data_IF_262455625540
#
_entry.id   IF_262455625540
#
_cell.length_a   1.000
_cell.length_b   1.000
_cell.length_c   1.000
_cell.angle_alpha   90.00
_cell.angle_beta   90.00
_cell.angle_gamma   90.00
#
_symmetry.space_group_name_H-M   'P 1'
#
loop_
_entity.id
_entity.type
_entity.pdbx_description
1 polymer ?
#
# COMPACT_ATOMS: atom_id res chain seq x y z
N UNK A 1 -20.09 20.66 27.91
CA UNK A 1 -21.36 20.62 27.53
C UNK A 1 -22.02 19.10 27.48
N UNK A 2 -23.08 19.41 27.93
CA UNK A 2 -23.76 17.98 28.09
C UNK A 2 -24.01 17.10 27.02
N UNK A 3 -23.89 16.28 26.75
CA UNK A 3 -23.40 15.48 25.65
C UNK A 3 -25.25 15.37 24.98
N UNK A 4 -26.00 14.75 23.98
CA UNK A 4 -27.27 14.98 23.44
C UNK A 4 -27.44 13.78 23.56
N UNK A 5 -26.58 12.92 23.85
CA UNK A 5 -27.06 11.09 23.89
C UNK A 5 -27.40 11.37 25.50
N UNK A 6 -26.51 11.96 26.38
CA UNK A 6 -26.63 12.04 28.06
C UNK A 6 -28.46 12.31 28.14
N UNK A 7 -28.84 13.95 27.22
CA UNK A 7 -30.15 14.06 27.69
C UNK A 7 -31.16 13.16 27.00
N UNK A 8 -30.80 12.44 26.02
CA UNK A 8 -31.60 11.30 25.34
C UNK A 8 -31.40 9.89 26.63
N UNK A 9 -30.83 9.57 27.16
CA UNK A 9 -30.34 8.82 27.86
C UNK A 9 -31.76 9.12 29.58
N UNK A 10 -31.73 10.27 29.94
CA UNK A 10 -32.20 10.56 30.69
C UNK A 10 -33.92 10.34 31.21
N UNK A 11 -34.46 10.72 29.53
CA UNK A 11 -35.63 10.58 29.11
C UNK A 11 -36.18 9.25 29.69
N UNK A 12 -35.25 8.36 29.18
CA UNK A 12 -35.48 6.48 29.80
C UNK A 12 -36.42 6.69 30.98
N UNK A 13 -37.77 6.12 31.02
CA UNK A 13 -38.36 6.07 32.25
C UNK A 13 -37.55 4.78 33.19
N UNK A 14 -37.03 3.96 32.58
CA UNK A 14 -36.74 2.53 33.31
C UNK A 14 -35.33 2.90 34.35
N UNK A 15 -35.28 3.24 35.37
CA UNK A 15 -33.68 3.77 36.12
C UNK A 15 -32.64 2.08 36.38
N UNK A 16 -33.22 1.16 35.54
CA UNK A 16 -32.18 -0.02 35.85
C UNK A 16 -31.63 0.25 34.41
N UNK A 17 -32.20 0.43 33.07
CA UNK A 17 -32.20 0.36 32.11
C UNK A 17 -31.01 1.57 31.88
N UNK A 18 -31.00 2.69 32.43
CA UNK A 18 -30.05 4.20 32.25
C UNK A 18 -29.54 3.91 32.66
N UNK A 19 -29.21 3.20 34.00
CA UNK A 19 -28.11 2.43 34.32
C UNK A 19 -26.81 1.77 33.82
N UNK A 20 -27.48 0.77 33.16
CA UNK A 20 -27.04 -0.42 32.21
C UNK A 20 -26.30 0.37 31.07
N UNK A 21 -26.93 1.31 30.66
CA UNK A 21 -26.74 2.31 29.64
C UNK A 21 -25.39 2.70 29.71
N UNK A 22 -25.23 3.78 30.64
CA UNK A 22 -24.30 4.71 31.08
C UNK A 22 -23.39 3.52 31.55
N UNK A 23 -23.77 2.37 32.19
CA UNK A 23 -22.34 1.59 32.27
C UNK A 23 -21.86 1.39 30.83
N UNK A 24 -23.08 0.57 30.23
CA UNK A 24 -21.79 0.55 28.84
C UNK A 24 -21.24 1.20 28.04
N UNK A 25 -22.15 2.55 27.87
CA UNK A 25 -20.87 3.89 27.15
C UNK A 25 -19.76 3.96 27.94
N UNK A 26 -19.69 4.09 29.58
CA UNK A 26 -18.46 4.44 30.08
C UNK A 26 -17.71 3.11 29.83
N UNK A 27 -17.62 2.10 29.75
CA UNK A 27 -17.00 0.94 29.59
C UNK A 27 -16.53 1.08 28.11
N UNK A 28 -17.05 1.17 27.12
CA UNK A 28 -17.15 1.70 25.45
C UNK A 28 -16.08 2.96 25.63
N UNK A 29 -16.57 3.64 26.13
CA UNK A 29 -15.56 5.00 26.41
C UNK A 29 -14.19 5.09 27.17
N UNK A 30 -14.21 4.07 28.06
CA UNK A 30 -12.84 4.02 28.79
C UNK A 30 -11.56 3.12 28.05
N UNK A 31 -12.31 1.93 26.81
CA UNK A 31 -11.86 1.73 25.70
C UNK A 31 -11.03 2.00 24.66
N UNK A 32 -12.05 3.56 24.80
CA UNK A 32 -11.20 4.60 23.28
C UNK A 32 -10.31 5.46 24.27
N UNK A 33 -9.31 5.51 24.36
CA UNK A 33 -8.11 6.35 24.94
C UNK A 33 -7.62 7.35 24.54
N UNK A 34 -7.69 7.03 23.16
CA UNK A 34 -6.99 7.68 21.52
C UNK A 34 -8.09 7.54 20.61
N UNK A 35 -8.66 8.37 19.93
CA UNK A 35 -8.91 8.60 18.34
C UNK A 35 -8.64 9.57 17.31
N UNK A 36 -9.07 9.19 16.48
CA UNK A 36 -8.70 9.89 15.24
C UNK A 36 -9.64 10.47 14.97
N UNK A 37 -9.51 12.32 15.25
CA UNK A 37 -10.52 13.45 14.31
C UNK A 37 -10.02 14.29 13.12
N UNK A 38 -10.63 14.22 12.35
CA UNK A 38 -10.52 14.71 10.89
C UNK A 38 -11.92 15.04 10.48
N UNK A 39 -11.46 16.16 9.42
CA UNK A 39 -12.74 16.54 9.03
C UNK A 39 -13.35 15.40 7.74
N UNK A 40 -14.60 15.76 7.57
CA UNK A 40 -15.46 14.89 6.65
C UNK A 40 -15.42 15.45 5.57
N UNK A 41 -14.89 15.80 4.45
CA UNK A 41 -15.08 15.89 2.78
C UNK A 41 -16.56 15.59 2.61
N UNK A 42 -16.72 15.78 1.64
CA UNK A 42 -18.16 15.57 1.07
C UNK A 42 -17.61 16.00 -0.67
N UNK A 43 -17.74 15.47 -1.93
CA UNK A 43 -17.81 15.57 -2.75
C UNK A 43 -19.01 16.52 -3.40
N UNK A 44 -18.45 17.33 -4.12
CA UNK A 44 -19.71 18.58 -4.28
C UNK A 44 -20.43 18.09 -5.64
N UNK A 45 -19.69 17.19 -6.46
CA UNK A 45 -20.32 16.98 -7.73
C UNK A 45 -19.74 15.57 -8.38
N UNK A 46 -20.41 14.70 -9.15
CA UNK A 46 -20.20 13.75 -9.89
C UNK A 46 -19.94 14.10 -11.62
N UNK A 47 -19.41 13.60 -12.18
CA UNK A 47 -19.26 13.56 -13.65
C UNK A 47 -19.70 12.74 -14.62
N UNK A 48 -21.30 12.25 -15.10
CA UNK A 48 -21.76 11.66 -15.45
C UNK A 48 -21.44 11.41 -17.04
N UNK A 49 -20.56 10.48 -17.35
CA UNK A 49 -19.81 10.73 -18.71
C UNK A 49 -21.37 9.98 -20.21
N UNK A 50 -22.11 9.19 -19.11
CA UNK A 50 -23.18 8.51 -20.88
C UNK A 50 -24.93 9.20 -20.27
N UNK A 51 -24.51 10.64 -19.92
CA UNK A 51 -25.83 11.58 -19.68
C UNK A 51 -25.76 12.47 -20.77
N UNK A 52 -26.63 12.64 -21.65
CA UNK A 52 -26.37 12.87 -22.91
C UNK A 52 -26.73 14.86 -22.56
N UNK A 53 -25.84 15.63 -22.36
CA UNK A 53 -25.90 16.96 -22.71
C UNK A 53 -26.95 17.49 -23.30
N UNK A 54 -27.63 18.68 -22.15
CA UNK A 54 -29.54 19.11 -22.31
C UNK A 54 -29.28 20.27 -22.37
N UNK A 55 -30.03 21.37 -22.67
CA UNK A 55 -30.67 22.70 -22.34
C UNK A 55 -31.41 22.19 -20.58
N UNK A 56 -30.73 23.15 -19.96
CA UNK A 56 -31.15 22.53 -18.46
C UNK A 56 -29.66 21.82 -17.95
N UNK A 57 -29.11 21.25 -18.54
CA UNK A 57 -27.95 20.47 -17.85
C UNK A 57 -27.02 21.69 -16.81
N UNK A 58 -26.29 20.86 -16.00
CA UNK A 58 -25.39 21.10 -15.41
C UNK A 58 -24.07 20.82 -15.93
N UNK A 59 -22.86 21.10 -16.76
CA UNK A 59 -21.67 20.66 -17.56
C UNK A 59 -20.18 21.43 -16.55
N UNK A 60 -19.54 20.63 -17.07
CA UNK A 60 -18.32 21.10 -17.02
C UNK A 60 -17.18 20.78 -18.14
N UNK A 61 -15.90 21.28 -18.15
CA UNK A 61 -15.26 20.52 -19.39
C UNK A 61 -15.11 19.06 -19.61
N UNK A 62 -15.21 18.50 -19.98
CA UNK A 62 -14.63 17.38 -20.16
C UNK A 62 -12.85 17.13 -20.10
N UNK A 63 -12.34 16.30 -19.10
CA UNK A 63 -11.09 16.19 -18.75
C UNK A 63 -10.64 17.66 -18.07
N UNK A 64 -11.67 18.49 -17.75
CA UNK A 64 -10.94 19.68 -17.04
C UNK A 64 -11.36 19.94 -15.77
N UNK A 65 -11.55 20.54 -14.77
CA UNK A 65 -11.68 21.02 -13.61
C UNK A 65 -13.28 21.19 -13.01
N UNK A 66 -13.87 19.84 -12.84
CA UNK A 66 -15.44 20.04 -12.49
C UNK A 66 -16.08 21.26 -11.78
N UNK A 67 -14.85 22.05 -11.15
CA UNK A 67 -15.92 22.14 -9.94
C UNK A 67 -16.12 23.85 -10.61
N UNK A 68 -15.51 23.88 -11.99
CA UNK A 68 -15.95 25.47 -13.28
C UNK A 68 -17.13 25.02 -14.22
N UNK A 69 -17.96 24.94 -13.03
CA UNK A 69 -19.21 24.04 -13.21
C UNK A 69 -20.38 25.32 -14.64
N UNK A 70 -21.02 24.83 -15.62
CA UNK A 70 -21.34 25.76 -16.47
C UNK A 70 -22.92 25.38 -16.69
N UNK A 71 -23.93 26.47 -16.20
CA UNK A 71 -25.14 25.98 -17.19
C UNK A 71 -25.70 26.14 -18.22
N UNK A 72 -26.29 25.08 -19.41
CA UNK A 72 -26.82 24.77 -20.47
C UNK A 72 -27.54 25.40 -20.81
N UNK A 73 -28.00 26.50 -21.50
CA UNK A 73 -29.26 27.95 -21.60
C UNK A 73 -29.68 26.77 -22.65
N UNK A 74 -29.04 26.60 -24.30
CA UNK A 74 -29.68 26.06 -25.32
C UNK A 74 -28.42 25.45 -26.19
N UNK A 75 -28.91 24.42 -27.02
CA UNK A 75 -28.04 23.84 -28.04
C UNK A 75 -28.37 24.52 -29.52
N UNK A 76 -27.55 24.99 -30.18
CA UNK A 76 -27.16 25.22 -31.57
C UNK A 76 -26.78 24.28 -32.47
N UNK A 77 -26.81 23.12 -32.84
CA UNK A 77 -26.30 22.26 -33.74
C UNK A 77 -24.77 21.43 -32.60
N UNK A 78 -23.89 21.29 -33.05
CA UNK A 78 -22.10 21.20 -32.36
C UNK A 78 -22.28 22.18 -31.05
N UNK A 79 -23.28 23.14 -30.75
CA UNK A 79 -22.38 24.36 -29.81
C UNK A 79 -23.58 24.41 -29.04
N UNK A 80 -23.03 24.25 -27.30
CA UNK A 80 -23.63 24.43 -26.06
C UNK A 80 -23.50 25.70 -25.99
N UNK A 81 -25.12 26.82 -25.82
CA UNK A 81 -24.69 28.38 -25.18
C UNK A 81 -24.76 27.91 -23.59
N UNK A 82 -23.88 28.33 -22.56
CA UNK A 82 -23.68 28.16 -21.41
C UNK A 82 -23.79 29.25 -20.59
N UNK A 83 -23.61 29.39 -19.39
CA UNK A 83 -23.43 29.93 -18.04
C UNK A 83 -22.94 29.94 -17.27
N UNK A 84 -21.91 30.30 -16.99
CA UNK A 84 -20.56 30.10 -16.09
C UNK A 84 -21.43 30.05 -14.76
N UNK A 85 -20.57 29.21 -13.79
CA UNK A 85 -21.13 29.39 -12.24
C UNK A 85 -19.82 29.62 -11.34
N UNK A 86 -19.88 29.89 -10.60
CA UNK A 86 -20.80 30.88 -10.17
C UNK A 86 -21.41 32.58 -11.02
N UNK A 87 -20.36 33.31 -11.61
CA UNK A 87 -20.17 34.10 -12.55
C UNK A 87 -21.27 34.97 -13.05
N UNK A 88 -22.24 33.69 -13.77
CA UNK A 88 -23.07 33.87 -14.98
C UNK A 88 -22.88 34.57 -15.87
N UNK A 89 -21.66 34.41 -16.50
CA UNK A 89 -20.97 35.13 -17.47
C UNK A 89 -21.41 33.77 -18.39
N UNK A 90 -22.04 34.51 -20.18
CA UNK A 90 -22.10 33.83 -21.05
C UNK A 90 -21.26 33.25 -22.18
N UNK A 91 -20.93 31.69 -22.39
CA UNK A 91 -19.78 31.30 -22.95
C UNK A 91 -20.21 30.24 -23.71
N UNK A 92 -19.84 30.00 -24.84
CA UNK A 92 -20.18 28.96 -26.03
C UNK A 92 -18.96 27.97 -25.71
N UNK A 93 -19.50 27.05 -25.97
CA UNK A 93 -18.69 25.52 -25.74
C UNK A 93 -19.22 24.47 -27.22
N UNK A 94 -17.92 23.56 -27.91
CA UNK A 94 -18.44 22.79 -28.60
C UNK A 94 -19.12 21.40 -27.17
N UNK A 95 -19.91 21.22 -28.20
CA UNK A 95 -20.58 20.19 -27.33
C UNK A 95 -20.03 18.66 -26.88
N UNK A 96 -19.32 18.18 -27.70
CA UNK A 96 -18.57 17.28 -27.55
C UNK A 96 -17.50 17.37 -26.57
N UNK A 97 -17.03 18.31 -25.78
CA UNK A 97 -16.20 19.40 -25.28
C UNK A 97 -16.66 19.04 -23.70
N UNK A 98 -18.03 18.70 -23.57
CA UNK A 98 -18.99 18.72 -22.36
C UNK A 98 -18.99 17.86 -22.21
N UNK A 99 -19.27 17.61 -20.79
CA UNK A 99 -19.53 16.32 -19.76
C UNK A 99 -20.78 16.67 -18.69
N UNK A 100 -21.88 16.29 -18.48
CA UNK A 100 -22.85 16.20 -17.74
C UNK A 100 -22.21 15.94 -16.13
N UNK A 101 -22.66 17.24 -15.34
CA UNK A 101 -22.50 16.86 -13.38
C UNK A 101 -23.61 16.85 -12.92
N UNK A 102 -23.42 15.99 -12.12
CA UNK A 102 -25.14 16.15 -11.03
C UNK A 102 -23.70 16.33 -9.53
N UNK A 103 -25.03 17.63 -9.04
CA UNK A 103 -24.38 18.05 -8.03
C UNK A 103 -24.47 17.36 -6.64
N UNK A 104 -24.00 17.83 -5.11
CA UNK A 104 -24.28 16.72 -4.27
C UNK A 104 -25.86 16.89 -4.14
N UNK A 105 -26.54 15.59 -3.43
CA UNK A 105 -27.52 15.49 -3.58
C UNK A 105 -28.78 15.47 -4.32
N UNK A 106 -28.41 15.28 -5.48
CA UNK A 106 -29.36 15.16 -6.83
C UNK A 106 -28.72 13.43 -7.21
N UNK A 107 -29.79 12.40 -7.25
CA UNK A 107 -29.76 11.31 -7.59
C UNK A 107 -28.89 10.63 -8.87
N UNK A 108 -28.08 9.95 -8.35
CA UNK A 108 -27.43 9.08 -9.89
C UNK A 108 -27.83 7.48 -9.69
N UNK A 109 -27.58 7.12 -10.48
CA UNK A 109 -28.42 5.67 -10.97
C UNK A 109 -27.32 5.11 -12.01
N UNK A 110 -25.56 4.50 -11.28
CA UNK A 110 -24.72 3.92 -11.61
C UNK A 110 -25.07 2.86 -11.95
N UNK A 111 -24.76 2.06 -13.61
CA UNK A 111 -24.59 0.36 -14.05
C UNK A 111 -22.77 0.65 -14.46
N UNK A 112 -23.54 -0.76 -14.56
CA UNK A 112 -22.18 -1.51 -15.08
C UNK A 112 -22.43 -1.85 -16.69
N UNK A 113 -21.72 -1.32 -17.56
CA UNK A 113 -21.76 -1.45 -19.20
C UNK A 113 -20.38 -2.28 -19.63
N UNK A 114 -20.81 -3.60 -20.13
CA UNK A 114 -19.72 -4.54 -20.44
C UNK A 114 -19.35 -4.11 -21.81
N UNK A 115 -17.98 -3.83 -22.11
CA UNK A 115 -17.18 -3.39 -22.75
C UNK A 115 -16.59 -4.37 -23.95
N UNK A 116 -15.82 -5.23 -23.20
CA UNK A 116 -15.12 -6.10 -23.89
C UNK A 116 -14.92 -7.64 -22.91
N UNK A 117 -14.75 -8.47 -23.57
CA UNK A 117 -14.83 -10.03 -23.25
C UNK A 117 -13.76 -10.68 -24.17
N UNK A 118 -12.85 -11.79 -23.36
CA UNK A 118 -12.03 -12.58 -24.20
C UNK A 118 -12.15 -13.85 -23.10
N UNK A 119 -12.03 -15.08 -23.57
CA UNK A 119 -12.38 -16.31 -22.90
C UNK A 119 -11.80 -16.81 -23.43
N UNK A 120 -10.28 -17.10 -22.55
CA UNK A 120 -9.38 -18.16 -22.44
C UNK A 120 -9.43 -19.81 -22.31
N UNK A 121 -10.53 -20.12 -21.46
CA UNK A 121 -10.66 -21.19 -20.93
C UNK A 121 -12.23 -20.88 -20.83
N UNK A 122 -13.50 -21.25 -22.21
CA UNK A 122 -14.28 -21.71 -22.23
C UNK A 122 -14.87 -22.96 -20.51
N UNK A 123 -14.52 -23.68 -20.61
CA UNK A 123 -14.68 -24.64 -19.50
C UNK A 123 -14.64 -23.86 -18.03
N UNK A 124 -14.11 -22.81 -17.71
CA UNK A 124 -14.32 -22.58 -16.26
C UNK A 124 -15.21 -21.14 -16.10
N UNK A 125 -15.86 -21.44 -14.29
CA UNK A 125 -16.37 -20.32 -14.14
C UNK A 125 -15.70 -19.41 -13.42
N UNK A 126 -14.18 -19.22 -13.87
CA UNK A 126 -13.82 -18.34 -12.95
C UNK A 126 -12.94 -17.34 -13.85
N UNK A 127 -13.59 -15.71 -13.01
CA UNK A 127 -13.31 -15.09 -14.51
C UNK A 127 -12.40 -13.58 -13.37
N UNK A 128 -11.90 -13.06 -14.25
CA UNK A 128 -11.18 -11.99 -13.95
C UNK A 128 -11.92 -10.79 -14.59
N UNK A 129 -12.34 -9.69 -13.34
CA UNK A 129 -13.27 -8.40 -14.15
C UNK A 129 -12.19 -7.44 -14.10
N UNK A 130 -12.33 -6.59 -15.09
CA UNK A 130 -11.64 -4.89 -14.92
C UNK A 130 -12.81 -4.07 -15.03
N UNK A 131 -12.72 -3.11 -13.81
CA UNK A 131 -13.56 -2.41 -13.98
C UNK A 131 -13.19 -0.74 -13.78
N UNK A 132 -13.54 -0.19 -14.91
CA UNK A 132 -13.25 1.23 -15.37
C UNK A 132 -13.80 2.08 -14.93
N UNK A 133 -13.66 2.91 -13.88
CA UNK A 133 -14.89 3.73 -13.67
C UNK A 133 -14.21 4.50 -11.60
N UNK A 134 -14.99 5.20 -11.37
CA UNK A 134 -14.08 6.05 -10.46
C UNK A 134 -14.66 5.26 -9.22
N UNK A 135 -13.19 4.03 -8.54
CA UNK A 135 -13.32 3.06 -7.80
C UNK A 135 -14.26 3.39 -6.19
N UNK A 136 -14.67 4.72 -5.57
CA UNK A 136 -15.56 4.81 -4.97
C UNK A 136 -17.75 4.37 -5.38
N UNK A 137 -17.31 4.77 -6.49
CA UNK A 137 -18.66 4.25 -7.64
C UNK A 137 -18.90 3.19 -7.92
N UNK A 138 -17.77 2.61 -8.33
CA UNK A 138 -18.34 0.91 -8.44
C UNK A 138 -18.04 0.14 -7.15
N UNK A 139 -17.53 0.35 -5.89
CA UNK A 139 -17.52 -0.35 -4.82
C UNK A 139 -18.88 -0.36 -4.21
N UNK A 140 -19.71 0.89 -4.60
CA UNK A 140 -20.78 0.90 -4.41
C UNK A 140 -22.08 -0.07 -5.10
N UNK A 141 -21.47 -0.02 -6.22
CA UNK A 141 -22.81 -1.20 -7.12
C UNK A 141 -21.91 -2.25 -6.82
N UNK A 142 -20.63 -3.12 -6.28
CA UNK A 142 -20.38 -4.32 -5.93
C UNK A 142 -21.20 -4.74 -4.57
N UNK A 143 -21.15 -3.48 -3.89
CA UNK A 143 -21.51 -4.00 -2.52
C UNK A 143 -22.65 -4.67 -2.72
N UNK A 144 -23.88 -4.75 -3.63
CA UNK A 144 -25.34 -4.89 -3.72
C UNK A 144 -25.14 -6.71 -4.35
N UNK A 145 -23.95 -6.89 -4.53
CA UNK A 145 -24.27 -8.33 -5.58
C UNK A 145 -22.71 -9.35 -4.42
N UNK A 146 -22.18 -8.70 -3.71
CA UNK A 146 -20.85 -9.03 -3.11
C UNK A 146 -20.28 -8.99 -1.43
N UNK A 147 -21.90 -8.31 -0.89
CA UNK A 147 -21.66 -8.37 0.32
C UNK A 147 -21.30 -9.13 0.85
N UNK A 148 -20.71 -8.86 2.23
CA UNK A 148 -19.64 -10.27 2.68
C UNK A 148 -19.15 -11.63 2.32
N UNK A 149 -19.16 -11.84 1.08
CA UNK A 149 -18.72 -12.40 -0.24
C UNK A 149 -17.06 -12.26 -0.62
N UNK A 150 -16.18 -11.01 -0.27
CA UNK A 150 -15.23 -10.99 -0.52
C UNK A 150 -14.30 -11.51 0.64
N UNK A 151 -12.85 -12.53 0.33
CA UNK A 151 -12.27 -12.93 0.98
C UNK A 151 -10.72 -12.49 1.21
N UNK A 152 -10.31 -11.45 0.39
CA UNK A 152 -9.48 -10.58 -0.13
C UNK A 152 -9.56 -9.14 -0.66
N UNK A 153 -9.35 -8.09 0.25
CA UNK A 153 -9.38 -7.11 -0.68
C UNK A 153 -7.94 -6.28 -0.48
N UNK A 154 -7.08 -6.17 -1.54
CA UNK A 154 -5.75 -5.21 -1.77
C UNK A 154 -6.00 -3.68 -2.31
N UNK A 155 -5.34 -2.79 -1.58
CA UNK A 155 -5.54 -1.82 -1.69
C UNK A 155 -4.04 -0.96 -1.64
N UNK A 156 -3.83 -0.43 -3.00
CA UNK A 156 -2.49 0.76 -2.93
C UNK A 156 -2.88 2.44 -3.52
N UNK A 157 -3.63 3.00 -2.19
CA UNK A 157 -3.87 4.31 -2.54
C UNK A 157 -2.43 4.91 -2.59
N UNK A 158 -3.34 6.37 -3.00
CA UNK A 158 -2.26 7.62 -3.06
C UNK A 158 -1.76 7.59 -2.16
N UNK A 159 -0.62 7.93 -2.04
CA UNK A 159 0.41 8.10 -0.65
C UNK A 159 0.66 9.42 -0.37
N UNK A 160 -0.41 10.24 -0.49
CA UNK A 160 -0.44 12.40 -0.23
C UNK A 160 0.97 12.35 -0.28
N UNK A 161 1.77 12.14 -1.03
CA UNK A 161 3.04 12.96 -1.30
C UNK A 161 2.92 14.33 -2.17
N UNK A 162 4.17 15.27 -1.63
CA UNK A 162 3.49 16.53 -2.50
C UNK A 162 3.73 16.86 -3.85
N UNK A 163 3.32 15.80 -4.71
CA UNK A 163 3.25 15.58 -6.21
C UNK A 163 1.29 15.60 -6.19
N UNK A 164 1.43 16.26 -7.35
CA UNK A 164 -0.19 16.12 -7.65
C UNK A 164 -0.78 14.83 -8.19
N UNK A 165 -0.34 13.89 -7.52
CA UNK A 165 -0.72 12.57 -7.91
C UNK A 165 -2.16 12.07 -7.40
N UNK A 166 -2.93 12.82 -6.56
CA UNK A 166 -4.40 11.89 -6.28
C UNK A 166 -5.19 13.36 -6.32
N UNK A 167 -6.51 12.96 -6.93
CA UNK A 167 -7.33 13.87 -6.63
C UNK A 167 -8.65 13.50 -5.45
N UNK A 168 -9.04 14.75 -5.08
CA UNK A 168 -10.25 15.25 -4.29
C UNK A 168 -11.42 15.98 -5.11
N UNK A 169 -12.54 15.62 -4.97
CA UNK A 169 -13.44 16.21 -6.03
C UNK A 169 -13.04 16.22 -7.14
N UNK A 170 -12.53 15.66 -8.16
CA UNK A 170 -11.92 15.40 -9.14
C UNK A 170 -10.93 16.76 -9.46
N UNK A 171 -10.60 17.04 -8.19
CA UNK A 171 -9.58 18.33 -7.73
C UNK A 171 -7.99 17.39 -8.04
N UNK A 172 -6.85 17.80 -8.16
CA UNK A 172 -5.40 17.66 -7.30
C UNK A 172 -5.50 18.38 -6.35
N UNK A 173 -4.86 17.78 -5.01
CA UNK A 173 -4.83 18.69 -3.96
C UNK A 173 -3.75 19.19 -4.02
N UNK A 174 -3.92 20.59 -3.41
CA UNK A 174 -2.64 21.22 -3.48
C UNK A 174 -1.35 20.98 -2.46
N UNK A 175 -0.43 20.74 -2.89
CA UNK A 175 0.86 20.45 -1.62
C UNK A 175 0.89 21.69 -0.66
N UNK A 176 0.62 22.56 -0.80
CA UNK A 176 0.47 23.47 0.43
C UNK A 176 -1.03 23.45 1.24
N UNK A 177 -1.65 22.70 1.08
CA UNK A 177 -3.25 22.73 1.37
C UNK A 177 -3.27 22.13 3.06
N UNK A 178 -3.52 22.68 4.06
CA UNK A 178 -3.83 22.39 5.91
C UNK A 178 -4.14 21.30 5.69
N UNK A 179 -5.37 21.16 4.76
CA UNK A 179 -6.42 20.21 5.11
C UNK A 179 -5.82 18.64 4.43
N UNK A 180 -5.02 18.37 3.63
CA UNK A 180 -4.37 17.72 3.00
C UNK A 180 -4.56 16.30 3.86
N UNK A 181 -3.79 15.87 4.62
CA UNK A 181 -4.04 14.93 5.36
C UNK A 181 -5.71 14.57 5.88
N UNK A 182 -6.76 15.64 6.17
CA UNK A 182 -8.46 14.81 6.23
C UNK A 182 -8.89 14.90 4.76
N UNK A 183 -8.47 15.53 4.28
CA UNK A 183 -9.06 14.89 2.50
C UNK A 183 -8.72 13.80 2.40
N UNK A 184 -7.44 13.12 2.12
CA UNK A 184 -7.02 12.01 2.30
C UNK A 184 -7.76 10.78 3.28
N UNK A 185 -7.46 11.17 4.40
CA UNK A 185 -8.29 10.14 5.20
C UNK A 185 -10.01 10.35 5.16
N UNK A 186 -10.27 11.63 4.90
CA UNK A 186 -11.70 11.41 4.34
C UNK A 186 -11.78 10.54 3.12
N UNK A 187 -11.52 10.44 2.06
CA UNK A 187 -11.46 9.63 0.91
C UNK A 187 -11.11 8.26 1.31
N UNK A 188 -10.29 7.77 1.95
CA UNK A 188 -9.76 6.37 2.52
C UNK A 188 -11.07 6.29 3.41
N UNK A 189 -11.30 6.15 4.23
CA UNK A 189 -12.54 6.39 5.00
C UNK A 189 -13.74 5.57 4.49
N UNK A 190 -14.12 6.49 3.44
CA UNK A 190 -15.58 6.40 2.27
C UNK A 190 -15.42 4.75 1.79
N UNK A 191 -14.36 4.77 1.26
CA UNK A 191 -14.25 3.76 0.83
C UNK A 191 -13.80 2.24 1.64
N UNK A 192 -13.30 2.12 2.22
CA UNK A 192 -12.93 1.18 3.53
C UNK A 192 -14.39 1.23 4.28
N UNK A 193 -15.49 1.86 4.70
CA UNK A 193 -16.59 1.72 4.83
C UNK A 193 -17.35 0.92 4.10
N UNK A 194 -16.99 0.97 2.42
CA UNK A 194 -17.75 0.02 1.73
C UNK A 194 -16.99 -1.24 1.49
N UNK A 195 -15.60 -1.42 1.49
CA UNK A 195 -14.86 -2.27 1.96
C UNK A 195 -14.76 -3.48 2.99
N UNK A 196 -15.52 -2.74 3.91
CA UNK A 196 -15.85 -3.44 5.10
C UNK A 196 -17.22 -4.23 5.36
N UNK A 197 -18.28 -3.46 4.27
CA UNK A 197 -19.54 -4.70 4.01
C UNK A 197 -18.90 -5.34 3.08
N UNK A 198 -18.08 -5.27 2.29
CA UNK A 198 -17.58 -6.31 1.04
C UNK A 198 -17.23 -7.58 1.54
N UNK A 199 -15.90 -7.47 2.78
CA UNK A 199 -15.35 -8.44 3.43
C UNK A 199 -16.36 -9.40 3.61
N UNK A 200 -16.13 -10.55 3.60
CA UNK A 200 -16.29 -11.29 4.70
C UNK A 200 -16.20 -11.75 5.91
N UNK A 201 -17.30 -11.70 6.97
CA UNK A 201 -16.36 -11.60 8.18
C UNK A 201 -15.89 -12.81 9.19
N UNK A 202 -15.80 -13.94 8.72
CA UNK A 202 -15.30 -14.93 9.00
C UNK A 202 -13.54 -15.74 8.35
N UNK A 203 -13.71 -14.91 7.00
CA UNK A 203 -12.45 -15.40 6.63
C UNK A 203 -12.33 -14.22 5.86
N UNK A 204 -11.52 -13.40 5.91
CA UNK A 204 -11.15 -12.73 4.87
C UNK A 204 -9.60 -11.47 5.14
N UNK A 205 -9.30 -11.37 4.36
CA UNK A 205 -8.10 -10.26 4.65
C UNK A 205 -8.08 -9.41 3.78
N UNK A 206 -7.84 -7.77 4.79
CA UNK A 206 -7.58 -6.59 3.72
C UNK A 206 -6.10 -5.93 3.81
N UNK A 207 -5.28 -6.03 2.85
CA UNK A 207 -3.82 -5.18 2.86
C UNK A 207 -4.19 -3.81 2.48
N UNK A 208 -2.83 -3.23 3.17
CA UNK A 208 -3.25 -1.87 2.27
C UNK A 208 -2.05 -1.58 2.18
N UNK A 209 -1.12 -0.72 1.36
CA UNK A 209 0.10 -0.54 1.20
C UNK A 209 0.11 1.28 1.75
N UNK A 210 1.14 1.56 2.06
CA UNK A 210 1.22 3.27 2.26
C UNK A 210 2.65 3.56 2.79
N UNK A 211 2.95 4.86 2.63
CA UNK A 211 4.53 5.31 3.10
C UNK A 211 4.76 6.14 4.26
N UNK A 212 5.65 6.41 4.60
CA UNK A 212 6.23 7.39 6.18
C UNK A 212 5.25 8.46 6.31
N UNK A 213 4.15 8.79 5.27
CA UNK A 213 3.55 10.39 5.25
C UNK A 213 2.17 9.77 6.11
N UNK A 214 1.62 8.55 5.52
CA UNK A 214 0.15 8.72 6.13
C UNK A 214 0.28 7.31 7.30
N UNK A 215 1.21 6.41 7.20
CA UNK A 215 1.06 5.22 7.61
C UNK A 215 0.67 5.35 9.53
N UNK A 216 0.79 6.47 9.92
CA UNK A 216 0.78 6.72 11.16
C UNK A 216 -1.28 6.59 11.30
N UNK A 217 -1.43 7.90 10.69
CA UNK A 217 -2.82 8.14 10.27
C UNK A 217 -3.45 6.71 9.94
N UNK A 218 -3.15 6.21 8.82
CA UNK A 218 -4.00 5.12 8.05
C UNK A 218 -4.72 3.90 9.34
N UNK A 219 -3.21 4.05 10.32
CA UNK A 219 -3.06 2.29 10.84
C UNK A 219 -3.90 2.80 12.18
N UNK A 220 -3.99 4.30 12.64
CA UNK A 220 -4.99 4.80 13.55
C UNK A 220 -6.34 4.43 12.85
N UNK A 221 -6.47 4.70 11.45
CA UNK A 221 -8.06 4.93 11.00
C UNK A 221 -8.98 3.21 10.56
N UNK A 222 -7.73 2.99 10.57
CA UNK A 222 -7.75 1.53 10.77
C UNK A 222 -8.13 0.31 12.12
N UNK A 223 -7.43 0.54 13.00
CA UNK A 223 -7.59 0.09 14.12
C UNK A 223 -8.91 0.94 14.78
N UNK A 224 -9.70 1.93 14.46
CA UNK A 224 -11.06 2.70 14.54
C UNK A 224 -12.05 1.64 13.79
N UNK A 225 -12.04 1.69 12.49
CA UNK A 225 -12.84 0.94 11.80
C UNK A 225 -13.09 -0.23 12.05
N UNK A 226 -11.54 -1.00 12.01
CA UNK A 226 -12.13 -2.74 12.25
C UNK A 226 -11.10 -3.08 13.72
N UNK A 227 -12.11 -2.96 14.86
CA UNK A 227 -11.62 -2.97 15.90
C UNK A 227 -11.58 -4.53 16.69
N UNK A 228 -11.94 -4.87 15.42
CA UNK A 228 -12.14 -7.13 15.77
C UNK A 228 -10.87 -7.41 14.80
N UNK A 229 -10.81 -6.69 14.05
CA UNK A 229 -9.96 -7.80 13.10
C UNK A 229 -8.06 -7.72 14.12
N UNK A 230 -7.54 -8.80 13.62
CA UNK A 230 -6.27 -9.20 13.93
C UNK A 230 -5.07 -8.05 13.27
N UNK A 231 -5.28 -6.88 13.11
CA UNK A 231 -3.91 -6.21 12.47
C UNK A 231 -2.20 -6.35 12.85
N UNK A 232 -1.15 -6.09 11.73
CA UNK A 232 0.10 -6.64 11.61
C UNK A 232 0.44 -5.64 10.80
N UNK A 233 1.70 -4.75 11.03
CA UNK A 233 2.02 -4.06 10.23
C UNK A 233 3.56 -4.51 9.68
N UNK A 234 3.98 -4.71 8.30
CA UNK A 234 5.20 -5.22 7.91
C UNK A 234 6.00 -4.04 7.32
N UNK A 235 6.86 -3.44 7.42
CA UNK A 235 8.27 -2.83 6.89
C UNK A 235 8.49 -3.61 5.42
N UNK A 236 8.89 -3.30 4.65
CA UNK A 236 9.43 -3.78 3.51
C UNK A 236 10.35 -2.70 3.06
N UNK A 237 11.50 -3.44 2.61
CA UNK A 237 12.61 -2.56 2.40
C UNK A 237 12.65 -2.46 0.78
N UNK A 238 12.31 -1.20 0.40
CA UNK A 238 12.00 -0.80 -1.16
C UNK A 238 13.30 -0.90 -1.54
N UNK A 239 14.24 0.05 -1.18
CA UNK A 239 15.28 0.24 -1.72
C UNK A 239 16.96 0.67 -0.82
N UNK A 240 17.54 -0.41 -0.04
CA UNK A 240 18.67 -0.91 0.76
C UNK A 240 19.55 0.51 0.86
N UNK A 241 20.18 1.09 -0.48
CA UNK A 241 21.01 2.05 -0.73
C UNK A 241 19.71 3.16 -0.36
N UNK A 242 19.03 3.50 -0.08
CA UNK A 242 17.60 4.48 0.28
C UNK A 242 17.73 5.67 -0.82
N UNK A 243 16.30 6.23 -1.46
CA UNK A 243 16.60 7.49 -2.19
C UNK A 243 16.80 8.60 -1.32
N UNK A 244 17.90 9.09 -2.38
CA UNK A 244 18.77 10.39 -1.40
C UNK A 244 17.81 11.62 -1.33
N UNK A 245 17.71 12.26 -0.17
CA UNK A 245 16.73 13.38 0.03
C UNK A 245 18.05 14.41 0.81
N UNK A 246 17.52 15.81 -0.06
CA UNK A 246 18.63 16.45 0.35
C UNK A 246 18.87 17.19 1.79
N UNK A 247 17.78 17.26 2.54
CA UNK A 247 17.85 17.76 3.35
C UNK A 247 17.25 16.65 5.16
N UNK A 248 16.91 15.45 4.68
CA UNK A 248 16.17 14.39 5.65
C UNK A 248 17.01 13.19 5.68
N UNK A 249 16.52 12.04 6.42
CA UNK A 249 16.92 10.47 6.26
C UNK A 249 16.60 10.27 4.71
N UNK A 250 17.86 9.18 4.01
CA UNK A 250 17.51 8.47 3.06
C UNK A 250 15.95 7.73 3.13
N UNK A 251 14.85 7.75 2.15
CA UNK A 251 14.01 6.70 2.77
C UNK A 251 14.35 5.21 1.89
N UNK A 252 14.03 4.36 2.73
CA UNK A 252 14.54 2.99 2.47
C UNK A 252 13.61 1.83 2.46
N UNK A 253 12.11 2.15 2.72
CA UNK A 253 11.17 1.19 3.30
C UNK A 253 9.79 1.48 2.78
N UNK A 254 8.69 0.83 3.08
CA UNK A 254 7.25 1.12 2.78
C UNK A 254 6.41 0.11 3.94
N UNK A 255 5.28 0.75 3.93
CA UNK A 255 4.60 0.13 5.35
C UNK A 255 3.31 -0.88 4.28
N UNK A 256 3.11 -2.30 4.65
CA UNK A 256 2.07 -2.64 4.80
C UNK A 256 1.14 -3.14 6.07
N UNK A 257 -0.12 -2.89 5.96
CA UNK A 257 -0.69 -2.99 6.85
C UNK A 257 -1.71 -4.49 6.34
N UNK A 258 -1.82 -5.73 7.56
CA UNK A 258 -2.48 -6.96 7.06
C UNK A 258 -3.60 -6.33 8.01
N UNK A 259 -4.92 -7.00 7.55
CA UNK A 259 -6.13 -7.18 8.68
C UNK A 259 -6.45 -8.32 8.35
N UNK A 260 -6.69 -9.36 9.26
CA UNK A 260 -7.21 -10.73 9.31
C UNK A 260 -8.81 -10.52 10.03
N UNK A 261 -9.16 -11.07 9.17
CA UNK A 261 -11.01 -11.11 10.11
C UNK A 261 -11.33 -12.80 10.46
N UNK A 262 -11.89 -12.68 11.77
CA UNK A 262 -12.49 -14.30 11.45
C UNK A 262 -11.56 -15.14 12.08
N UNK A 263 -11.67 -16.19 10.95
CA UNK A 263 -10.55 -17.49 11.97
C UNK A 263 -9.63 -17.98 10.48
N UNK A 264 -9.07 -16.22 9.65
CA UNK A 264 -7.96 -16.29 8.92
C UNK A 264 -6.51 -16.80 9.58
N UNK A 265 -5.85 -17.74 9.01
CA UNK A 265 -4.43 -17.78 9.15
C UNK A 265 -3.59 -18.05 8.07
N UNK A 266 -2.09 -17.20 9.09
CA UNK A 266 -1.04 -17.45 7.78
C UNK A 266 -0.56 -18.86 7.79
N UNK A 267 -0.38 -19.56 6.71
CA UNK A 267 0.14 -20.90 6.64
C UNK A 267 1.41 -20.49 6.49
N UNK A 268 2.51 -21.06 6.95
CA UNK A 268 3.62 -21.02 6.94
C UNK A 268 4.48 -21.55 5.98
N UNK A 269 5.00 -21.17 5.09
CA UNK A 269 5.81 -21.78 3.74
C UNK A 269 6.77 -22.47 4.18
N UNK A 270 6.87 -23.24 4.31
CA UNK A 270 8.40 -24.32 4.11
C UNK A 270 9.00 -23.56 2.93
N UNK A 271 9.93 -23.18 3.63
CA UNK A 271 11.39 -22.63 2.11
C UNK A 271 12.03 -23.89 2.11
N UNK A 272 11.82 -25.06 1.50
CA UNK A 272 12.80 -25.68 1.50
C UNK A 272 13.92 -25.54 0.27
N UNK A 273 14.94 -24.47 0.76
CA UNK A 273 15.51 -24.03 -0.20
C UNK A 273 16.61 -25.02 -1.09
N UNK A 274 15.70 -25.55 -1.80
CA UNK A 274 16.83 -26.18 -2.53
C UNK A 274 17.18 -25.55 -3.87
N UNK A 275 18.71 -25.22 -3.64
CA UNK A 275 19.57 -24.91 -4.69
C UNK A 275 19.55 -23.12 -4.38
N UNK A 276 19.85 -22.69 -3.42
CA UNK A 276 19.78 -20.87 -3.87
C UNK A 276 21.56 -20.68 -4.30
N UNK A 277 21.92 -20.24 -5.25
CA UNK A 277 23.43 -20.38 -5.70
C UNK A 277 24.10 -19.43 -5.13
N UNK A 278 25.13 -19.66 -4.34
CA UNK A 278 25.72 -19.06 -3.14
C UNK A 278 26.61 -17.97 -4.56
N UNK A 279 25.98 -16.44 -3.93
CA UNK A 279 27.06 -15.35 -4.30
C UNK A 279 27.87 -15.41 -3.51
N UNK A 280 29.44 -15.50 -4.05
CA UNK A 280 30.89 -15.68 -3.10
C UNK A 280 30.70 -14.11 -3.05
N UNK A 281 30.35 -12.99 -4.01
CA UNK A 281 30.78 -11.94 -3.79
C UNK A 281 30.01 -11.06 -2.56
N UNK A 282 28.88 -11.70 -2.08
CA UNK A 282 28.11 -11.19 -1.29
C UNK A 282 28.67 -11.83 0.12
N UNK A 283 29.32 -12.67 0.51
CA UNK A 283 29.82 -13.62 1.28
C UNK A 283 31.38 -12.64 1.63
N UNK A 284 32.12 -12.78 0.51
CA UNK A 284 33.67 -11.71 0.61
C UNK A 284 32.91 -10.18 1.27
N UNK A 285 33.94 -9.90 1.61
CA UNK A 285 34.24 -8.24 2.69
C UNK A 285 34.26 -7.25 0.95
N UNK A 286 33.69 -6.92 0.86
CA UNK A 286 33.57 -5.44 -0.15
C UNK A 286 34.95 -4.10 0.20
N UNK A 287 35.09 -3.66 1.60
CA UNK A 287 36.45 -3.14 2.13
C UNK A 287 37.67 -3.22 1.81
N UNK A 288 38.82 -2.48 1.00
CA UNK A 288 39.93 -2.55 1.29
C UNK A 288 40.36 -2.54 2.94
N UNK A 289 39.76 -2.09 3.86
CA UNK A 289 40.03 -2.55 5.20
C UNK A 289 40.48 -3.76 5.68
N UNK A 290 38.77 -4.48 5.17
CA UNK A 290 39.06 -5.96 5.45
C UNK A 290 39.77 -6.77 4.20
N UNK A 291 40.65 -6.69 3.80
CA UNK A 291 41.87 -6.86 2.60
C UNK A 291 42.48 -8.14 3.93
N UNK A 292 42.63 -9.23 3.41
CA UNK A 292 43.47 -10.24 4.12
C UNK A 292 45.13 -9.29 4.60
N UNK A 293 45.37 -9.68 5.78
CA UNK A 293 46.56 -9.00 6.61
C UNK A 293 46.28 -7.30 7.06
N UNK A 294 45.05 -6.59 6.87
CA UNK A 294 44.87 -5.40 7.66
C UNK A 294 44.67 -5.71 9.07
N UNK A 295 44.94 -4.90 9.53
CA UNK A 295 44.89 -4.95 11.18
C UNK A 295 44.45 -3.14 11.42
N UNK A 296 43.69 -3.44 12.40
CA UNK A 296 43.33 -1.97 13.00
C UNK A 296 41.30 -2.06 13.66
N UNK A 297 40.76 -0.86 13.64
CA UNK A 297 39.89 -0.17 13.80
C UNK A 297 38.70 -0.97 12.44
N UNK A 298 37.99 -2.22 12.61
CA UNK A 298 36.80 -2.00 11.72
C UNK A 298 37.40 -3.24 10.75
N UNK A 299 39.00 -3.77 11.30
CA UNK A 299 39.40 -5.01 10.15
C UNK A 299 38.72 -6.34 10.97
N UNK A 300 38.57 -7.03 9.62
CA UNK A 300 38.36 -8.62 9.90
C UNK A 300 39.24 -9.16 10.88
N UNK A 301 39.03 -10.04 11.64
CA UNK A 301 39.84 -10.86 12.39
C UNK A 301 41.10 -12.14 11.52
N UNK A 302 42.18 -12.55 11.85
CA UNK A 302 43.13 -13.15 11.50
C UNK A 302 42.19 -14.51 10.72
N UNK A 303 41.39 -15.16 11.43
CA UNK A 303 40.29 -16.25 11.21
C UNK A 303 39.59 -16.03 10.09
N UNK A 304 39.28 -15.14 9.14
CA UNK A 304 38.57 -15.10 8.19
C UNK A 304 38.75 -15.08 6.87
N UNK A 305 40.07 -15.65 6.71
CA UNK A 305 40.56 -15.93 5.53
C UNK A 305 41.07 -17.56 5.27
N UNK A 306 40.10 -18.21 5.05
CA UNK A 306 40.01 -19.90 4.93
C UNK A 306 39.11 -20.70 3.53
N UNK A 307 39.49 -21.37 3.33
CA UNK A 307 38.99 -22.38 1.84
C UNK A 307 37.39 -22.85 1.98
N UNK A 308 36.58 -22.59 0.87
CA UNK A 308 35.32 -23.47 0.63
C UNK A 308 35.61 -24.09 0.01
N UNK A 309 35.46 -25.86 -0.21
CA UNK A 309 35.35 -26.56 -0.70
C UNK A 309 33.79 -27.07 -1.44
N UNK A 310 34.15 -27.04 -2.60
CA UNK A 310 32.65 -27.04 -3.63
C UNK A 310 32.76 -28.27 -4.39
N UNK A 311 31.63 -28.95 -4.06
CA UNK A 311 31.98 -30.75 -5.07
C UNK A 311 31.65 -30.08 -6.08
N UNK A 312 32.40 -30.66 -7.24
CA UNK A 312 32.43 -29.86 -8.47
C UNK A 312 30.94 -30.39 -9.87
N UNK A 313 30.45 -31.95 -9.20
CA UNK A 313 29.74 -32.78 -9.79
C UNK A 313 27.84 -31.97 -9.17
N UNK A 314 27.87 -31.53 -7.90
CA UNK A 314 26.65 -31.08 -7.21
C UNK A 314 26.19 -29.38 -7.19
N UNK A 315 27.75 -29.00 -7.08
CA UNK A 315 27.52 -27.47 -6.65
C UNK A 315 27.45 -27.02 -5.20
N UNK A 316 27.54 -27.93 -4.62
CA UNK A 316 27.20 -28.03 -3.15
C UNK A 316 28.66 -27.89 -2.15
N UNK A 317 28.49 -27.10 -0.83
CA UNK A 317 29.57 -26.91 0.30
C UNK A 317 29.56 -28.24 0.54
N UNK A 318 30.75 -28.69 0.16
CA UNK A 318 31.39 -30.31 1.21
C UNK A 318 32.30 -29.78 2.31
N UNK A 319 33.05 -28.66 2.25
CA UNK A 319 33.92 -28.41 3.38
C UNK A 319 33.92 -27.11 3.53
N UNK A 320 34.20 -26.85 4.94
CA UNK A 320 34.51 -25.08 5.49
C UNK A 320 36.24 -25.11 5.97
N UNK A 321 37.18 -25.51 5.56
CA UNK A 321 38.24 -25.63 5.71
C UNK A 321 38.74 -24.26 7.29
N UNK A 322 40.10 -24.63 7.37
CA UNK A 322 40.73 -24.02 8.59
C UNK A 322 41.00 -22.68 7.94
N UNK A 323 41.01 -21.62 8.79
CA UNK A 323 42.02 -20.50 8.40
C UNK A 323 43.12 -20.57 8.21
N UNK A 324 43.74 -19.80 7.12
CA UNK A 324 45.37 -19.92 6.98
C UNK A 324 45.68 -18.69 7.40
N UNK A 325 47.06 -18.57 7.97
CA UNK A 325 47.56 -17.20 8.30
C UNK A 325 48.22 -16.59 7.30
N UNK A 326 48.82 -15.54 7.66
CA UNK A 326 48.87 -14.20 6.59
C UNK A 326 50.01 -14.51 5.63
N UNK A 327 51.12 -15.51 6.11
CA UNK A 327 52.47 -15.76 5.75
C UNK A 327 52.29 -16.89 4.67
N UNK A 328 50.94 -17.68 5.10
CA UNK A 328 51.01 -18.86 4.17
C UNK A 328 49.86 -18.53 3.09
N UNK A 329 50.90 -18.94 1.82
CA UNK A 329 50.41 -18.81 0.15
C UNK A 329 49.21 -19.84 0.27
N UNK A 330 47.77 -19.23 -0.55
CA UNK A 330 46.81 -20.14 -0.47
C UNK A 330 46.71 -20.88 -1.42
N UNK A 331 47.81 -21.06 -2.18
CA UNK A 331 48.53 -22.08 -3.00
C UNK A 331 48.72 -23.05 -2.49
N UNK A 332 49.49 -22.97 -1.29
CA UNK A 332 49.62 -24.02 -0.77
C UNK A 332 48.53 -25.02 0.40
N UNK A 333 47.49 -24.80 0.00
CA UNK A 333 46.13 -25.40 0.75
C UNK A 333 45.62 -26.47 0.10
N UNK A 334 45.99 -28.11 0.47
CA UNK A 334 45.73 -29.03 -0.08
C UNK A 334 44.37 -29.25 -0.83
N UNK A 335 44.49 -29.64 -2.22
CA UNK A 335 43.31 -29.93 -2.71
C UNK A 335 42.39 -31.20 -2.42
N UNK A 336 41.19 -30.82 -2.47
CA UNK A 336 40.55 -31.97 -2.29
C UNK A 336 39.64 -32.20 -3.85
N UNK A 337 39.92 -33.92 -4.27
CA UNK A 337 39.52 -34.43 -5.18
C UNK A 337 38.04 -33.79 -5.30
N UNK A 338 37.69 -33.62 -6.51
CA UNK A 338 36.13 -33.63 -7.22
C UNK A 338 35.56 -32.93 -6.48
N UNK A 339 36.60 -31.22 -6.12
CA UNK A 339 36.20 -29.94 -5.54
C UNK A 339 36.35 -29.14 -5.90
N UNK A 340 36.18 -27.78 -6.41
CA UNK A 340 36.80 -26.60 -6.57
C UNK A 340 37.26 -25.65 -5.09
N UNK A 341 38.26 -25.29 -4.97
CA UNK A 341 38.61 -24.31 -4.36
C UNK A 341 38.42 -22.78 -4.34
N UNK A 342 37.76 -22.11 -3.24
CA UNK A 342 36.97 -21.25 -3.41
C UNK A 342 37.66 -20.38 -2.43
N UNK A 343 38.08 -18.90 -2.43
CA UNK A 343 38.71 -17.96 -1.35
C UNK A 343 38.26 -16.60 -1.90
N UNK A 344 38.10 -16.32 -1.03
CA UNK A 344 37.50 -14.27 -0.73
C UNK A 344 38.42 -13.78 -1.48
N UNK A 345 38.70 -14.12 -2.65
CA UNK A 345 39.40 -13.51 -3.77
C UNK A 345 39.28 -11.85 -4.95
N UNK A 346 39.23 -11.16 -4.99
CA UNK A 346 38.60 -9.94 -5.92
C UNK A 346 38.98 -10.23 -7.48
N UNK A 347 38.42 -9.98 -8.35
CA UNK A 347 38.54 -10.52 -10.10
C UNK A 347 39.92 -9.63 -10.13
N UNK A 348 40.73 -8.72 -9.22
CA UNK A 348 42.29 -7.87 -9.53
C UNK A 348 43.03 -8.38 -8.75
N UNK A 349 42.24 -9.94 -8.19
CA UNK A 349 43.30 -10.74 -7.38
C UNK A 349 43.82 -10.56 -6.08
N UNK A 350 43.22 -8.86 -5.72
CA UNK A 350 42.89 -8.73 -4.20
C UNK A 350 42.73 -9.61 -3.26
N UNK A 351 43.48 -10.36 -2.67
CA UNK A 351 43.02 -11.18 -1.37
C UNK A 351 42.10 -10.16 -0.07
N UNK A 352 40.96 -10.75 -0.08
CA UNK A 352 39.63 -9.98 1.39
C UNK A 352 39.92 -11.12 2.21
N UNK A 353 38.88 -10.92 3.37
CA UNK A 353 38.21 -11.66 4.27
C UNK A 353 37.02 -12.12 4.21
N UNK A 354 36.48 -13.61 4.35
CA UNK A 354 35.06 -13.78 4.81
C UNK A 354 34.34 -12.40 5.29
N UNK A 355 33.22 -12.37 5.10
CA UNK A 355 31.56 -11.69 6.41
C UNK A 355 31.51 -12.23 7.13
N UNK A 356 31.98 -13.68 7.47
CA UNK A 356 31.14 -14.77 8.19
C UNK A 356 32.78 -15.62 8.39
N UNK A 357 32.52 -16.43 9.89
CA UNK A 357 33.76 -17.09 10.36
C UNK A 357 33.27 -18.20 10.25
N UNK A 358 34.36 -19.23 9.67
CA UNK A 358 34.61 -20.39 9.83
C UNK A 358 33.40 -21.44 10.54
N UNK A 359 33.53 -21.25 11.63
CA UNK A 359 32.31 -21.97 12.84
C UNK A 359 31.29 -21.27 11.71
N UNK A 360 30.99 -20.35 12.67
CA UNK A 360 29.65 -19.63 11.68
C UNK A 360 29.13 -20.29 10.61
N UNK A 361 30.06 -20.18 9.36
CA UNK A 361 29.84 -20.91 8.06
C UNK A 361 29.53 -22.45 7.86
N UNK A 362 29.92 -22.91 8.71
CA UNK A 362 29.50 -24.52 9.34
C UNK A 362 28.50 -24.79 9.77
N UNK A 363 27.54 -24.17 10.21
CA UNK A 363 26.43 -23.72 10.51
C UNK A 363 25.77 -23.37 9.81
N UNK A 364 25.59 -22.69 8.91
CA UNK A 364 24.89 -21.68 7.83
C UNK A 364 24.60 -22.25 6.17
N UNK A 365 26.09 -22.71 6.23
CA UNK A 365 26.55 -22.99 4.34
C UNK A 365 26.21 -24.54 4.17
#
# INVERSE_FOLDING_TARGET
MANALDALIDRIPDEALRRQIREALKKQNQQKKFGLVFEDHIPESTVLYDVPVKAGSTVALRGGDVSKQMKVLAIDGEVAHCLSLPEREPVDQPLDSLVSVAKFGEPIYPYLKQLDTVCNAPDSDLWHTLIEADNYHALQLLEHLYAEKIDCIYIDPPYNNRAKTWKYNNDYVDPSDDYRHSKWLSMIEKRLKIAKRLLNPTNSVLIVTIDEREYIHLGCLLEEMFPSARMQMISSVINPAGAGRQTEFSRTDEYIYILQFGEQTILPESREVENVPIIWDTLRRSSLANARGRHGKGACGPNQFYPIYVDDATGRIREIGEPIMEEVDRFSVPEIPGCSTVFPVRPDGTEMNWGIKPEEARIRL
#
